data_IF_779286531915
#
_entry.id   IF_779286531915
#
_cell.length_a   1.000
_cell.length_b   1.000
_cell.length_c   1.000
_cell.angle_alpha   90.00
_cell.angle_beta   90.00
_cell.angle_gamma   90.00
#
_symmetry.space_group_name_H-M   'P 1'
#
loop_
_entity.id
_entity.type
_entity.pdbx_description
1 polymer ?
#
# COMPACT_ATOMS: atom_id res chain seq x y z
N UNK A 1 2.69 -13.11 -28.17
CA UNK A 1 3.15 -13.04 -26.60
C UNK A 1 1.66 -13.38 -26.00
N UNK A 2 1.31 -14.57 -25.19
CA UNK A 2 0.23 -14.66 -24.56
C UNK A 2 0.51 -13.71 -23.05
N UNK A 3 -0.23 -14.27 -22.13
CA UNK A 3 -0.93 -13.84 -21.18
C UNK A 3 0.02 -13.99 -19.87
N UNK A 4 0.67 -15.42 -19.80
CA UNK A 4 1.83 -15.34 -19.02
C UNK A 4 3.04 -15.24 -19.34
N UNK A 5 3.54 -15.21 -20.58
CA UNK A 5 4.68 -14.02 -20.95
C UNK A 5 4.78 -12.94 -20.48
N UNK A 6 3.70 -11.96 -20.63
CA UNK A 6 3.81 -10.73 -20.30
C UNK A 6 3.52 -10.64 -18.99
N UNK A 7 2.73 -11.62 -17.98
CA UNK A 7 3.34 -11.33 -16.70
C UNK A 7 4.50 -11.33 -16.38
N UNK A 8 5.70 -13.03 -16.58
CA UNK A 8 6.93 -12.88 -16.53
C UNK A 8 7.48 -11.86 -16.72
N UNK A 9 7.44 -11.22 -17.57
CA UNK A 9 7.84 -9.92 -18.38
C UNK A 9 7.73 -8.82 -17.43
N UNK A 10 6.82 -8.48 -17.07
CA UNK A 10 6.22 -7.89 -15.65
C UNK A 10 6.60 -7.70 -14.45
N UNK A 11 7.30 -9.23 -13.86
CA UNK A 11 7.93 -9.39 -12.66
C UNK A 11 9.12 -9.27 -13.11
N UNK A 12 9.92 -9.56 -13.88
CA UNK A 12 11.27 -9.51 -14.31
C UNK A 12 11.84 -7.51 -14.21
N UNK A 13 10.69 -7.12 -15.27
CA UNK A 13 10.65 -5.72 -14.72
C UNK A 13 10.41 -4.77 -13.65
N UNK A 14 9.78 -5.19 -12.52
CA UNK A 14 9.69 -5.28 -10.49
C UNK A 14 11.12 -5.21 -9.94
N UNK A 15 11.38 -6.61 -10.57
CA UNK A 15 12.33 -7.11 -10.02
C UNK A 15 13.54 -6.22 -9.71
N UNK A 16 14.52 -5.73 -11.23
CA UNK A 16 15.32 -5.68 -12.35
C UNK A 16 15.38 -3.79 -11.93
N UNK A 17 14.44 -3.36 -11.53
CA UNK A 17 13.82 -2.13 -11.33
C UNK A 17 14.56 -1.19 -12.71
N UNK A 18 14.48 -1.85 -13.87
CA UNK A 18 15.46 -1.40 -14.63
C UNK A 18 14.65 -0.58 -15.68
N UNK A 19 13.10 -1.03 -15.56
CA UNK A 19 11.84 0.09 -16.72
C UNK A 19 12.18 1.68 -16.57
N UNK A 20 12.13 2.44 -17.26
CA UNK A 20 12.00 3.95 -17.47
C UNK A 20 10.35 3.77 -16.45
N UNK A 21 9.95 4.79 -15.62
CA UNK A 21 9.21 4.52 -15.02
C UNK A 21 8.26 3.39 -14.16
N UNK A 22 9.17 2.76 -13.86
CA UNK A 22 9.05 1.71 -12.57
C UNK A 22 8.68 2.21 -11.16
N UNK A 23 7.43 2.39 -10.41
CA UNK A 23 7.88 2.68 -9.42
C UNK A 23 8.67 1.98 -7.65
N UNK A 24 9.24 2.33 -7.30
CA UNK A 24 10.11 1.70 -6.37
C UNK A 24 9.13 1.50 -5.59
N UNK A 25 9.57 0.36 -4.61
CA UNK A 25 8.51 -0.07 -3.25
C UNK A 25 8.08 1.32 -2.51
N UNK A 26 9.06 2.26 -2.32
CA UNK A 26 9.23 3.44 -1.63
C UNK A 26 7.71 3.76 -2.02
N UNK A 27 7.76 4.42 -3.29
CA UNK A 27 7.12 5.40 -4.01
C UNK A 27 5.20 4.83 -3.76
N UNK A 28 5.19 2.86 -4.16
CA UNK A 28 4.01 2.39 -3.99
C UNK A 28 3.91 2.64 -2.43
N UNK A 29 4.25 2.74 -1.39
CA UNK A 29 3.96 2.67 -0.26
C UNK A 29 3.37 4.55 -0.06
N UNK A 30 4.09 5.26 -0.70
CA UNK A 30 4.00 6.42 -0.61
C UNK A 30 2.08 6.59 -1.06
N UNK A 31 1.72 6.24 -2.01
CA UNK A 31 0.96 6.30 -2.79
C UNK A 31 -0.30 5.23 -2.14
N UNK A 32 0.42 4.10 -1.72
CA UNK A 32 -0.43 3.35 -0.46
C UNK A 32 -1.69 4.02 1.13
N UNK A 33 -0.30 5.00 1.20
CA UNK A 33 -0.27 6.10 2.61
C UNK A 33 -1.68 6.86 2.07
N UNK A 34 -0.72 7.55 1.08
CA UNK A 34 -1.81 8.88 0.29
C UNK A 34 -3.33 8.78 0.17
N UNK A 35 -3.52 7.26 -0.85
CA UNK A 35 -4.64 6.79 -0.98
C UNK A 35 -5.50 6.58 0.52
N UNK A 36 -4.91 6.06 1.24
CA UNK A 36 -5.73 5.71 2.80
C UNK A 36 -5.76 7.04 3.16
N UNK A 37 -5.05 8.34 3.39
CA UNK A 37 -5.47 9.34 4.27
C UNK A 37 -6.39 10.16 3.37
N UNK A 38 -6.41 9.95 2.01
CA UNK A 38 -7.66 10.97 1.11
C UNK A 38 -8.89 10.35 1.32
N UNK A 39 -9.23 8.69 1.61
CA UNK A 39 -10.04 7.96 1.51
C UNK A 39 -11.14 8.00 2.75
N UNK A 40 -9.66 8.43 3.87
CA UNK A 40 -10.24 8.27 5.23
C UNK A 40 -11.11 10.03 5.69
N UNK A 41 -10.79 11.23 4.68
CA UNK A 41 -10.67 12.38 5.03
C UNK A 41 -12.25 12.37 4.03
N UNK A 42 -12.20 11.90 2.87
CA UNK A 42 -13.25 12.17 1.86
C UNK A 42 -14.95 11.85 2.21
N UNK A 43 -15.97 11.82 1.73
CA UNK A 43 -17.51 11.20 2.15
C UNK A 43 -17.70 10.15 1.84
N UNK A 44 -16.87 9.45 0.75
CA UNK A 44 -16.28 8.32 0.46
C UNK A 44 -16.35 6.83 1.21
N UNK A 45 -15.76 7.18 2.41
CA UNK A 45 -15.51 6.71 3.83
C UNK A 45 -16.91 5.84 4.51
N UNK A 46 -17.67 6.88 3.68
CA UNK A 46 -19.34 6.26 4.21
C UNK A 46 -19.65 4.66 3.00
N UNK A 47 -18.89 4.44 2.06
CA UNK A 47 -19.07 3.42 0.54
C UNK A 47 -18.32 2.26 1.68
N UNK A 48 -19.29 0.96 1.73
CA UNK A 48 -18.60 -0.40 2.26
C UNK A 48 -17.51 -0.67 1.61
N UNK A 49 -16.70 -0.54 0.01
CA UNK A 49 -15.97 -0.95 0.15
C UNK A 49 -14.80 -0.49 0.33
N UNK A 50 -14.90 1.11 0.70
CA UNK A 50 -13.93 2.21 1.46
C UNK A 50 -13.89 1.96 2.77
N UNK A 51 -14.62 1.76 3.57
CA UNK A 51 -14.76 1.50 4.86
C UNK A 51 -13.87 0.07 4.89
N UNK A 52 -14.24 -1.40 4.35
CA UNK A 52 -13.52 -2.56 4.60
C UNK A 52 -12.38 -2.21 3.77
N UNK A 53 -11.36 -1.54 3.03
CA UNK A 53 -10.68 -0.85 2.76
C UNK A 53 -9.74 -0.46 4.04
N UNK A 54 -10.04 0.79 4.55
CA UNK A 54 -9.60 1.93 5.34
C UNK A 54 -9.50 0.90 7.04
N UNK A 55 -10.38 -0.47 7.41
CA UNK A 55 -10.50 -1.56 8.45
C UNK A 55 -9.46 -2.30 8.12
N UNK A 56 -8.85 -2.86 7.09
CA UNK A 56 -8.13 -3.53 6.20
C UNK A 56 -6.91 -3.42 6.65
N UNK A 57 -6.88 -2.19 6.35
CA UNK A 57 -5.34 -1.00 6.74
C UNK A 57 -5.08 -0.66 7.64
N UNK A 58 -6.33 -0.70 8.43
CA UNK A 58 -6.19 -0.37 10.24
C UNK A 58 -5.24 -1.57 10.75
N UNK A 59 -5.94 -2.31 10.60
CA UNK A 59 -5.62 -3.76 11.13
C UNK A 59 -4.08 -4.42 10.98
N UNK A 60 -4.06 -3.82 9.52
CA UNK A 60 -2.38 -3.97 8.77
C UNK A 60 -1.26 -3.51 10.09
N UNK A 61 -1.81 -1.92 9.84
CA UNK A 61 -1.25 -1.07 10.54
C UNK A 61 -0.72 -1.24 11.78
N UNK A 62 -1.74 -1.81 12.77
CA UNK A 62 -1.64 -2.21 14.66
C UNK A 62 -0.99 -3.30 14.86
N UNK A 63 -0.68 -4.51 13.22
CA UNK A 63 -0.02 -5.49 13.78
C UNK A 63 1.21 -5.19 14.11
N UNK A 64 1.24 -4.40 13.10
CA UNK A 64 2.73 -3.72 13.10
C UNK A 64 3.20 -3.13 14.31
N UNK A 65 2.56 -1.96 14.70
CA UNK A 65 2.70 -1.40 15.82
C UNK A 65 2.79 -2.37 17.11
N UNK A 66 2.04 -2.91 17.30
CA UNK A 66 2.05 -4.04 18.73
C UNK A 66 3.38 -4.67 18.84
N UNK A 67 4.53 -4.25 18.41
CA UNK A 67 6.07 -4.31 18.77
C UNK A 67 6.53 -3.21 19.44
N UNK A 68 5.66 -2.26 19.14
CA UNK A 68 6.97 -1.16 19.71
C UNK A 68 6.88 -0.77 20.78
N UNK A 69 7.55 -0.11 22.37
CA UNK A 69 7.64 0.14 23.55
C UNK A 69 7.87 1.28 23.92
N UNK A 70 6.23 1.50 24.12
CA UNK A 70 5.93 2.79 24.38
C UNK A 70 7.07 3.64 25.22
N UNK A 71 8.18 4.24 24.50
CA UNK A 71 9.05 5.16 25.40
C UNK A 71 7.66 6.43 25.82
N UNK A 72 7.55 6.46 27.49
CA UNK A 72 6.46 7.40 28.04
C UNK A 72 7.65 8.43 28.40
N UNK A 73 8.02 9.93 28.05
CA UNK A 73 8.56 10.76 28.61
C UNK A 73 8.45 11.06 30.25
N UNK A 74 9.44 10.95 31.00
CA UNK A 74 9.19 11.86 32.41
C UNK A 74 8.28 12.98 32.76
#
# INVERSE_FOLDING_TARGET
MSAKERLARLEELLLERRATGCLSVEALLDLLVCLYTECSSCPLKREKHVTDFLQWGKDRHRKHLSGRPVLTPP
#
